data_IF_754128722775
#
_entry.id   IF_754128722775
#
_cell.length_a   1.000
_cell.length_b   1.000
_cell.length_c   1.000
_cell.angle_alpha   90.00
_cell.angle_beta   90.00
_cell.angle_gamma   90.00
#
_symmetry.space_group_name_H-M   'P 1'
#
loop_
_entity.id
_entity.type
_entity.pdbx_description
1 polymer ?
#
# COMPACT_ATOMS: atom_id res chain seq x y z
N UNK A 1 0.01 20.66 17.17
CA UNK A 1 -0.20 19.08 16.44
C UNK A 1 1.29 18.38 17.60
N UNK A 2 0.63 17.38 17.94
CA UNK A 2 1.91 16.14 18.60
C UNK A 2 2.95 15.79 16.89
N UNK A 3 4.20 15.98 17.66
CA UNK A 3 5.20 15.72 16.85
C UNK A 3 5.33 14.27 16.83
N UNK A 4 5.92 13.38 15.83
CA UNK A 4 5.78 11.77 16.47
C UNK A 4 7.20 11.63 16.75
N UNK A 5 8.17 12.89 16.84
CA UNK A 5 9.87 12.99 17.19
C UNK A 5 9.92 13.29 18.50
N UNK A 6 8.77 13.94 19.27
CA UNK A 6 9.12 13.71 20.81
C UNK A 6 8.71 12.40 21.42
N UNK A 7 8.67 11.22 20.53
CA UNK A 7 8.49 10.35 21.12
C UNK A 7 9.39 9.10 21.25
N UNK A 8 9.99 8.74 22.41
CA UNK A 8 11.50 7.62 22.04
C UNK A 8 10.56 6.39 22.02
N UNK A 9 10.77 6.30 20.16
CA UNK A 9 10.08 5.18 19.77
C UNK A 9 10.92 4.12 20.23
N UNK A 10 12.21 3.55 20.81
CA UNK A 10 12.47 2.63 21.29
C UNK A 10 11.83 2.35 23.06
N UNK A 11 11.58 3.38 23.43
CA UNK A 11 11.37 3.02 24.94
C UNK A 11 9.58 3.00 25.07
N UNK A 12 9.03 3.73 24.15
CA UNK A 12 7.68 3.31 24.31
C UNK A 12 7.06 2.74 23.86
N UNK A 13 6.02 2.18 24.58
CA UNK A 13 5.26 0.80 24.36
C UNK A 13 4.39 0.99 23.39
N UNK A 14 3.91 0.01 22.70
CA UNK A 14 3.07 -0.17 21.90
C UNK A 14 1.28 1.19 21.87
N UNK A 15 0.81 1.27 22.79
CA UNK A 15 -0.13 1.42 23.12
C UNK A 15 0.10 3.23 23.34
N UNK A 16 1.24 3.72 23.60
CA UNK A 16 1.73 5.19 23.59
C UNK A 16 2.28 5.79 22.36
N UNK A 17 3.16 4.35 21.73
CA UNK A 17 3.02 4.88 19.85
C UNK A 17 2.14 4.66 19.05
N UNK A 18 0.74 4.11 19.55
CA UNK A 18 -0.50 3.66 18.61
C UNK A 18 -1.28 5.47 19.16
N UNK A 19 -1.30 5.64 20.46
CA UNK A 19 -1.84 6.68 20.41
C UNK A 19 -1.36 8.38 20.59
N UNK A 20 -0.13 8.06 19.76
CA UNK A 20 0.83 9.29 18.87
C UNK A 20 0.44 9.05 17.85
N UNK A 21 0.28 8.42 16.75
CA UNK A 21 0.15 7.76 15.25
C UNK A 21 -1.47 8.02 15.14
N UNK A 22 -2.72 8.07 16.24
CA UNK A 22 -3.87 8.63 16.29
C UNK A 22 -4.00 10.01 16.36
N UNK A 23 -2.96 10.59 16.64
CA UNK A 23 -3.14 12.09 16.84
C UNK A 23 -2.14 13.01 15.51
N UNK A 24 -1.36 11.98 14.89
CA UNK A 24 -0.42 12.53 13.89
C UNK A 24 -1.51 12.76 12.56
N UNK A 25 -0.54 13.70 11.55
CA UNK A 25 -1.33 13.98 10.49
C UNK A 25 -1.14 12.71 9.66
N UNK A 26 -1.59 12.85 8.39
CA UNK A 26 -1.36 11.86 7.60
C UNK A 26 -0.55 11.97 6.62
N UNK A 27 0.59 12.80 6.62
CA UNK A 27 1.68 12.71 5.88
C UNK A 27 2.88 11.56 6.98
N UNK A 28 2.26 12.44 8.27
CA UNK A 28 3.70 11.79 9.37
C UNK A 28 2.77 9.77 9.14
N UNK A 29 1.82 9.62 8.99
CA UNK A 29 1.46 8.51 9.13
C UNK A 29 2.48 7.38 7.64
N UNK A 30 1.76 8.42 7.05
CA UNK A 30 2.74 7.87 5.76
C UNK A 30 4.37 7.45 5.90
N UNK A 31 4.77 8.58 6.46
CA UNK A 31 6.17 9.04 7.01
C UNK A 31 7.02 7.65 7.94
N UNK A 32 6.16 7.38 9.11
CA UNK A 32 5.94 6.21 9.72
C UNK A 32 6.20 4.59 8.91
N UNK A 33 5.04 5.07 8.51
CA UNK A 33 5.07 3.38 7.27
C UNK A 33 6.27 3.38 6.40
N UNK A 34 7.36 4.16 6.40
CA UNK A 34 8.14 4.01 5.21
C UNK A 34 9.10 3.91 6.29
N UNK A 35 9.78 4.46 7.59
CA UNK A 35 10.45 4.21 8.50
C UNK A 35 10.54 2.86 9.67
N UNK A 36 9.31 1.98 10.06
CA UNK A 36 8.69 1.91 10.68
C UNK A 36 9.60 0.26 10.69
N UNK A 37 10.81 -0.35 12.02
CA UNK A 37 11.26 -1.02 11.82
C UNK A 37 10.52 -2.34 11.95
N UNK A 38 10.69 -3.60 10.92
CA UNK A 38 9.91 -4.74 11.50
C UNK A 38 10.51 -5.87 12.76
N UNK A 39 10.50 -5.25 13.62
CA UNK A 39 10.73 -5.93 15.17
C UNK A 39 9.64 -6.77 15.92
N UNK A 40 9.70 -7.37 16.99
CA UNK A 40 8.89 -7.65 17.87
C UNK A 40 7.80 -6.59 18.42
N UNK A 41 8.25 -5.42 19.14
CA UNK A 41 7.45 -4.67 19.66
C UNK A 41 7.03 -4.08 18.43
N UNK A 42 6.51 -3.69 17.00
CA UNK A 42 6.53 -2.61 16.30
C UNK A 42 5.61 -3.36 15.68
N UNK A 43 4.97 -4.83 15.98
CA UNK A 43 3.85 -5.55 14.93
C UNK A 43 2.60 -4.79 15.15
N UNK A 44 1.63 -4.27 15.94
CA UNK A 44 0.84 -3.34 16.48
C UNK A 44 0.75 -2.36 15.90
N UNK A 45 2.23 -1.67 15.87
CA UNK A 45 2.17 -0.58 14.95
C UNK A 45 1.67 -0.47 13.75
N UNK A 46 2.76 -1.48 13.31
CA UNK A 46 2.59 -1.96 11.60
C UNK A 46 1.37 -2.41 11.41
N UNK A 47 0.65 -2.61 11.70
CA UNK A 47 -0.54 -4.11 12.05
C UNK A 47 -1.55 -2.63 11.43
N UNK A 48 -2.07 -1.56 12.53
CA UNK A 48 -2.50 -0.12 12.77
C UNK A 48 -1.98 0.62 11.34
N UNK A 49 -1.07 0.68 11.10
CA UNK A 49 -0.49 1.72 9.77
C UNK A 49 -1.19 1.34 8.63
N UNK A 50 -1.03 0.00 8.38
CA UNK A 50 -1.24 -0.78 7.13
C UNK A 50 -2.97 -1.04 6.75
N UNK A 51 -3.64 -0.06 8.17
CA UNK A 51 -4.94 -0.12 8.28
C UNK A 51 -5.28 0.90 7.70
N UNK A 52 -4.59 2.31 7.81
CA UNK A 52 -5.13 3.58 7.50
C UNK A 52 -5.31 3.95 6.02
N UNK A 53 -6.33 4.35 6.12
CA UNK A 53 -6.61 4.97 4.30
C UNK A 53 -6.08 5.72 3.69
N UNK A 54 -5.40 6.88 4.53
CA UNK A 54 -4.42 7.85 4.05
C UNK A 54 -3.23 7.43 4.04
N UNK A 55 -2.56 6.47 3.95
CA UNK A 55 -1.87 5.24 3.62
C UNK A 55 -1.59 5.59 2.04
N UNK A 56 -0.53 5.89 1.37
CA UNK A 56 -0.56 5.74 0.02
C UNK A 56 0.04 4.48 -0.49
N UNK A 57 0.26 4.26 -1.55
CA UNK A 57 0.63 2.74 -2.28
C UNK A 57 2.14 3.04 -2.47
N UNK A 58 2.84 4.11 -2.50
CA UNK A 58 4.32 4.20 -2.00
C UNK A 58 4.86 3.87 -0.96
N UNK A 59 3.85 4.13 0.02
CA UNK A 59 4.08 3.84 1.46
C UNK A 59 4.26 2.65 1.44
N UNK A 60 2.84 2.14 1.21
CA UNK A 60 2.55 0.39 1.76
C UNK A 60 3.36 -0.10 0.51
N UNK A 61 3.88 -0.12 -0.01
CA UNK A 61 4.84 -1.21 -1.19
C UNK A 61 5.90 -1.11 -0.38
N UNK A 62 7.04 0.52 0.04
CA UNK A 62 8.24 0.42 0.93
C UNK A 62 7.55 -0.48 2.25
N UNK A 63 6.62 -0.25 3.04
CA UNK A 63 6.16 -1.06 4.15
C UNK A 63 6.71 -2.56 4.02
N UNK A 64 5.89 -3.10 2.75
CA UNK A 64 5.90 -4.40 2.23
C UNK A 64 7.11 -4.92 2.26
N UNK A 65 8.17 -4.31 1.10
CA UNK A 65 9.25 -5.03 1.08
C UNK A 65 10.81 -4.24 2.43
N UNK A 66 10.22 -3.78 3.29
CA UNK A 66 11.06 -3.34 4.75
C UNK A 66 10.90 -4.67 5.33
N UNK A 67 9.38 -5.23 5.55
CA UNK A 67 9.36 -6.71 5.99
C UNK A 67 10.13 -8.08 5.56
N UNK A 68 11.54 -7.49 4.20
CA UNK A 68 11.82 -8.50 3.90
C UNK A 68 11.23 -10.31 3.29
N UNK A 69 10.43 -9.89 2.58
CA UNK A 69 9.31 -10.52 1.96
C UNK A 69 10.02 -11.84 1.02
N UNK A 70 10.68 -11.41 0.53
CA UNK A 70 11.78 -12.42 -0.16
C UNK A 70 12.77 -13.96 0.87
N UNK A 71 12.83 -13.44 2.25
CA UNK A 71 12.54 -14.84 2.93
C UNK A 71 11.84 -15.98 3.30
N UNK A 72 10.65 -15.72 3.06
CA UNK A 72 9.32 -16.63 3.51
C UNK A 72 8.57 -16.87 2.29
N UNK A 73 9.14 -16.36 0.55
CA UNK A 73 7.57 -16.39 0.06
C UNK A 73 7.67 -17.24 -0.40
N UNK A 74 8.83 -18.17 -0.64
CA UNK A 74 8.42 -19.99 -1.05
C UNK A 74 8.75 -21.00 0.47
N UNK A 75 8.54 -19.86 1.35
CA UNK A 75 8.50 -21.32 2.39
C UNK A 75 7.37 -21.27 2.51
N UNK A 76 6.69 -23.01 2.85
CA UNK A 76 5.38 -23.45 3.03
C UNK A 76 4.97 -22.66 4.89
N UNK A 77 4.47 -22.48 5.27
CA UNK A 77 3.43 -21.79 6.36
C UNK A 77 3.58 -22.74 7.46
N UNK A 78 3.67 -23.69 7.27
CA UNK A 78 3.82 -24.65 8.43
C UNK A 78 5.84 -24.85 8.72
N UNK A 79 6.39 -24.73 7.61
CA UNK A 79 7.97 -24.45 8.04
C UNK A 79 8.50 -22.81 8.56
N UNK A 80 7.13 -21.95 8.23
CA UNK A 80 7.87 -20.65 8.96
C UNK A 80 7.76 -20.96 10.68
N UNK A 81 9.19 -20.52 11.21
CA UNK A 81 8.67 -20.30 12.72
C UNK A 81 8.09 -19.63 13.36
N UNK A 82 7.62 -19.92 14.55
CA UNK A 82 6.71 -19.70 15.44
C UNK A 82 6.76 -18.03 15.55
N UNK A 83 8.00 -17.00 15.85
CA UNK A 83 8.23 -16.32 16.31
C UNK A 83 7.98 -15.06 14.27
N UNK A 84 8.20 -15.58 13.70
CA UNK A 84 8.03 -15.09 12.12
C UNK A 84 6.45 -15.46 11.38
N UNK A 85 5.99 -15.79 12.25
CA UNK A 85 4.29 -15.83 11.72
C UNK A 85 3.69 -15.14 11.98
N UNK A 86 3.54 -13.91 12.39
CA UNK A 86 2.93 -12.61 12.89
C UNK A 86 3.53 -11.88 11.40
N UNK A 87 4.91 -11.35 11.24
CA UNK A 87 5.58 -11.05 10.25
C UNK A 87 4.88 -11.61 9.11
N UNK A 88 4.50 -12.94 8.39
CA UNK A 88 3.92 -13.53 7.47
C UNK A 88 2.45 -13.16 7.16
N UNK A 89 1.80 -13.46 8.68
CA UNK A 89 0.21 -13.24 8.38
C UNK A 89 0.27 -11.28 8.06
N UNK A 90 0.54 -10.07 8.43
CA UNK A 90 0.67 -8.86 8.32
C UNK A 90 1.22 -8.88 7.08
N UNK A 91 2.09 -9.50 6.19
CA UNK A 91 2.31 -9.48 4.81
C UNK A 91 1.12 -9.95 3.64
N UNK A 92 0.64 -10.91 4.36
CA UNK A 92 -0.79 -11.77 3.58
C UNK A 92 -2.10 -10.67 3.38
N UNK A 93 -1.81 -9.86 4.67
CA UNK A 93 -2.83 -8.80 4.72
C UNK A 93 -2.55 -7.26 3.87
N UNK A 94 -1.36 -7.21 4.06
CA UNK A 94 -0.51 -6.13 3.27
C UNK A 94 -0.68 -6.33 1.57
N UNK A 95 -0.33 -7.81 1.33
CA UNK A 95 -0.50 -8.09 0.00
C UNK A 95 -2.21 -7.75 -0.87
N UNK A 96 -2.62 -8.44 0.32
CA UNK A 96 -4.46 -8.47 -0.58
C UNK A 96 -4.57 -7.47 -0.34
N UNK A 97 -4.24 -6.06 1.14
CA UNK A 97 -4.64 -4.77 0.58
C UNK A 97 -4.13 -3.86 -1.15
N UNK A 98 -3.24 -3.85 -0.87
CA UNK A 98 -2.32 -3.51 -1.55
C UNK A 98 -3.33 -4.42 -3.73
N UNK A 99 -3.58 -5.42 -3.59
CA UNK A 99 -4.03 -6.18 -4.85
C UNK A 99 -5.57 -5.84 -4.84
N UNK A 100 -6.43 -5.20 -3.87
CA UNK A 100 -7.61 -4.53 -3.72
C UNK A 100 -7.53 -3.27 -4.41
N UNK A 101 -6.37 -2.86 -4.12
CA UNK A 101 -6.31 -1.10 -4.69
C UNK A 101 -6.93 -0.42 -3.30
N UNK A 102 -6.73 -0.94 -2.36
CA UNK A 102 -6.99 -0.14 -1.07
C UNK A 102 -5.97 1.40 -0.45
N UNK A 103 -5.06 1.39 -1.34
CA UNK A 103 -3.79 2.65 -1.06
C UNK A 103 -3.97 2.98 -2.73
N UNK A 104 -4.04 4.18 -2.49
CA UNK A 104 -4.44 5.47 -3.26
C UNK A 104 -2.80 5.70 -4.25
N UNK A 105 -2.02 5.89 -4.94
CA UNK A 105 -0.99 6.09 -5.00
C UNK A 105 -1.04 7.90 -5.20
N UNK A 106 0.28 8.60 -4.59
CA UNK A 106 0.21 9.80 -4.37
C UNK A 106 1.61 10.11 -5.28
N UNK A 107 1.00 11.40 -6.32
CA UNK A 107 1.89 11.74 -7.24
C UNK A 107 2.78 12.94 -6.75
N UNK A 108 3.10 13.31 -5.67
CA UNK A 108 3.67 14.33 -5.26
C UNK A 108 5.25 13.56 -3.86
N UNK A 109 4.44 11.88 -3.80
CA UNK A 109 5.33 10.97 -2.92
C UNK A 109 5.58 9.93 -3.48
N UNK A 110 7.05 9.99 -4.41
CA UNK A 110 7.40 8.55 -4.69
C UNK A 110 7.22 7.35 -3.91
N UNK A 111 7.76 6.45 -4.50
CA UNK A 111 7.89 5.21 -3.63
C UNK A 111 9.42 5.22 -3.59
N UNK A 112 9.63 4.68 -2.35
CA UNK A 112 11.43 4.26 -2.04
C UNK A 112 11.48 3.31 -2.39
N UNK A 113 12.49 2.63 -3.44
CA UNK A 113 13.13 1.23 -3.87
C UNK A 113 12.41 1.15 -5.11
N UNK A 114 12.01 1.66 -6.17
CA UNK A 114 10.81 1.32 -7.44
C UNK A 114 11.53 0.01 -7.82
N UNK A 115 13.29 0.34 -8.62
CA UNK A 115 13.82 -0.99 -8.40
C UNK A 115 13.71 -1.99 -7.89
N UNK A 116 13.47 -2.37 -6.89
CA UNK A 116 13.35 -3.48 -5.95
C UNK A 116 11.73 -3.88 -6.35
N UNK A 117 10.83 -3.08 -6.73
CA UNK A 117 9.79 -3.57 -7.22
C UNK A 117 9.91 -4.14 -8.66
N UNK A 118 10.36 -3.35 -9.25
CA UNK A 118 10.61 -3.77 -10.41
C UNK A 118 10.94 -5.35 -10.94
N UNK A 119 12.16 -5.41 -10.23
CA UNK A 119 13.13 -6.98 -9.53
C UNK A 119 12.05 -8.00 -9.17
N UNK A 120 11.12 -7.62 -8.19
CA UNK A 120 10.51 -8.44 -7.51
C UNK A 120 9.29 -8.56 -8.74
N UNK A 121 8.61 -7.92 -9.51
CA UNK A 121 7.41 -8.43 -10.47
C UNK A 121 8.29 -8.66 -11.44
N UNK A 122 9.49 -8.84 -11.91
CA UNK A 122 10.54 -9.89 -12.82
C UNK A 122 10.49 -11.23 -12.41
N UNK A 123 10.88 -11.28 -11.31
CA UNK A 123 11.31 -12.38 -10.17
C UNK A 123 9.58 -13.14 -10.51
N UNK A 124 8.47 -12.69 -10.22
CA UNK A 124 7.37 -13.56 -10.49
C UNK A 124 6.83 -13.72 -11.58
N UNK A 125 7.43 -13.13 -12.29
CA UNK A 125 6.67 -13.33 -14.10
C UNK A 125 7.87 -14.42 -14.28
N UNK A 126 9.16 -14.79 -14.20
CA UNK A 126 9.98 -15.72 -14.24
C UNK A 126 9.20 -17.01 -13.65
N UNK A 127 9.25 -16.77 -12.19
CA UNK A 127 8.69 -18.15 -11.38
C UNK A 127 7.25 -18.49 -12.24
N UNK A 128 6.80 -17.44 -12.38
CA UNK A 128 5.22 -17.93 -13.05
C UNK A 128 5.09 -18.73 -14.56
N UNK A 129 6.04 -18.77 -15.09
CA UNK A 129 6.79 -18.99 -16.20
C UNK A 129 7.72 -20.57 -15.97
N UNK A 130 8.20 -20.71 -14.52
CA UNK A 130 8.65 -22.04 -13.97
C UNK A 130 7.45 -22.63 -13.41
N UNK A 131 6.06 -22.36 -13.22
CA UNK A 131 5.04 -23.10 -12.77
C UNK A 131 5.15 -23.00 -11.05
N UNK A 132 6.11 -21.84 -10.54
CA UNK A 132 6.48 -21.69 -8.98
C UNK A 132 5.63 -20.52 -8.55
N UNK A 133 4.95 -20.81 -7.47
CA UNK A 133 3.95 -19.89 -7.18
C UNK A 133 4.62 -19.34 -5.52
N UNK A 134 4.89 -18.13 -5.76
CA UNK A 134 5.17 -17.17 -4.50
C UNK A 134 3.56 -17.41 -3.47
N UNK A 135 4.13 -16.86 -2.11
CA UNK A 135 2.77 -16.50 -1.50
C UNK A 135 2.20 -15.36 -1.29
N UNK A 136 3.33 -14.36 -1.67
CA UNK A 136 3.13 -13.02 -2.26
C UNK A 136 3.08 -12.02 -3.42
N UNK A 137 2.29 -12.68 -4.67
CA UNK A 137 1.92 -12.19 -5.74
C UNK A 137 1.20 -11.00 -5.76
N UNK A 138 1.92 -9.72 -6.52
CA UNK A 138 1.75 -8.66 -6.52
C UNK A 138 0.95 -8.35 -7.63
N UNK A 139 0.02 -8.04 -7.83
CA UNK A 139 -0.83 -7.40 -9.35
C UNK A 139 -0.44 -6.44 -10.00
N UNK A 140 0.51 -6.63 -11.00
CA UNK A 140 1.09 -5.98 -12.03
C UNK A 140 0.56 -4.52 -12.35
N UNK A 141 -0.59 -5.03 -12.78
CA UNK A 141 -1.83 -3.66 -13.18
C UNK A 141 -2.01 -2.70 -12.03
N UNK A 142 -1.99 -2.78 -10.85
CA UNK A 142 -1.54 -2.20 -9.65
C UNK A 142 -0.55 -1.31 -9.14
N UNK A 143 0.49 -2.23 -9.58
CA UNK A 143 1.49 -2.11 -8.45
C UNK A 143 2.39 -1.62 -9.71
N UNK A 144 2.42 -2.16 -11.43
CA UNK A 144 3.63 -1.57 -12.13
C UNK A 144 4.23 0.55 -12.39
N UNK A 145 2.83 0.91 -12.24
CA UNK A 145 2.97 2.43 -12.14
C UNK A 145 4.00 2.97 -10.99
N UNK A 146 4.05 2.00 -10.57
CA UNK A 146 5.16 2.48 -8.94
C UNK A 146 6.30 2.10 -9.16
N UNK A 147 7.24 0.90 -10.17
CA UNK A 147 7.97 0.12 -11.04
C UNK A 147 8.86 1.21 -11.74
N UNK A 148 7.35 1.67 -12.36
CA UNK A 148 7.99 2.60 -13.36
C UNK A 148 7.99 4.06 -13.14
N UNK A 149 8.67 4.58 -12.60
CA UNK A 149 9.24 6.07 -11.59
C UNK A 149 8.62 6.99 -13.17
N UNK A 150 8.23 6.86 -13.98
CA UNK A 150 7.85 7.84 -15.04
C UNK A 150 5.99 8.90 -14.25
N UNK A 151 6.51 9.72 -14.84
CA UNK A 151 5.49 10.82 -13.67
C UNK A 151 4.13 9.94 -14.18
N UNK A 152 3.19 9.79 -13.39
CA UNK A 152 1.82 9.16 -13.80
C UNK A 152 0.96 10.44 -14.30
N UNK A 153 1.34 10.36 -15.71
CA UNK A 153 -0.10 11.28 -16.30
C UNK A 153 -1.68 11.05 -15.38
N UNK A 154 -1.50 12.04 -14.41
CA UNK A 154 -3.18 11.64 -13.84
C UNK A 154 -4.18 11.26 -14.78
N UNK A 155 -4.53 10.35 -14.80
CA UNK A 155 -5.58 9.75 -15.13
C UNK A 155 -6.61 11.22 -15.39
N UNK A 156 -7.10 11.95 -17.00
CA UNK A 156 -7.86 12.38 -16.88
C UNK A 156 -9.19 11.34 -17.08
N UNK A 157 -10.42 11.36 -16.28
CA UNK A 157 -11.62 11.02 -16.27
C UNK A 157 -12.05 11.65 -17.50
N UNK A 158 -12.04 11.08 -18.50
CA UNK A 158 -12.86 11.85 -19.86
C UNK A 158 -14.03 11.54 -19.29
N UNK A 159 -14.44 12.63 -18.41
CA UNK A 159 -15.71 13.00 -18.98
C UNK A 159 -16.38 12.51 -19.83
N UNK A 160 -17.51 11.77 -20.01
CA UNK A 160 -17.91 10.91 -21.00
C UNK A 160 -18.24 12.43 -21.99
N UNK A 161 -18.24 12.49 -23.12
CA UNK A 161 -18.84 13.39 -24.08
C UNK A 161 -20.49 13.68 -23.75
N UNK A 162 -20.82 14.78 -23.65
CA UNK A 162 -22.00 15.31 -23.50
C UNK A 162 -22.62 15.32 -24.58
N UNK A 163 -23.43 13.50 -24.79
CA UNK A 163 -24.36 13.99 -26.03
C UNK A 163 -25.26 14.50 -25.17
N UNK A 164 -25.97 15.60 -26.39
CA UNK A 164 -27.18 15.94 -26.71
C UNK A 164 -28.57 15.31 -27.18
N UNK A 165 -29.06 15.50 -25.72
CA UNK A 165 -30.32 15.68 -26.06
C UNK A 165 -30.98 14.37 -26.71
N UNK A 166 -32.03 13.21 -26.35
CA UNK A 166 -33.29 13.06 -26.48
C UNK A 166 -34.77 13.04 -25.78
N UNK A 167 -34.05 12.90 -24.73
CA UNK A 167 -35.50 13.20 -23.69
C UNK A 167 -35.27 14.78 -23.16
N UNK A 168 -35.40 15.74 -23.64
CA UNK A 168 -35.06 17.21 -23.43
C UNK A 168 -36.58 18.06 -24.09
N UNK A 169 -37.29 16.82 -25.29
CA UNK A 169 -38.32 17.27 -26.00
C UNK A 169 -39.68 17.42 -25.69
N UNK A 170 -39.91 16.55 -24.69
CA UNK A 170 -41.42 15.66 -23.84
C UNK A 170 -41.86 16.82 -23.35
N UNK A 171 -41.14 18.25 -22.45
CA UNK A 171 -41.78 18.88 -21.81
C UNK A 171 -41.57 20.90 -22.08
N UNK A 172 -41.82 20.98 -23.11
CA UNK A 172 -42.11 22.29 -23.11
C UNK A 172 -43.78 23.18 -22.70
N UNK A 173 -43.97 23.88 -21.77
CA UNK A 173 -44.97 24.27 -21.61
C UNK A 173 -45.38 25.09 -22.67
N UNK A 174 -46.82 24.90 -23.06
CA UNK A 174 -47.27 25.99 -23.94
C UNK A 174 -48.05 27.22 -23.15
N UNK A 175 -46.94 28.36 -23.05
CA UNK A 175 -47.85 29.61 -22.70
C UNK A 175 -47.90 30.28 -24.19
N UNK A 176 -49.73 30.66 -24.12
CA UNK A 176 -50.52 31.54 -24.48
C UNK A 176 -50.60 33.00 -24.04
#
# INVERSE_FOLDING_TARGET
MPSLARIDWAAATAEERLEALRRATDRQVCAMSRAVEWEPGSYEVIRWISAQICVDLGSALTLFHNAEPERFDKVPRAQVPPAMQPVCAQLDALCQRINAGFYLPDPARKMIGPDRLATWLENQAQDARLGIEGRWRLNPAIVGPMANALPVRAGRRKAAAKEKSLLGRIFSPLTA
#
